data_IF_142954830511
#
_entry.id   IF_142954830511
#
_cell.length_a   1.000
_cell.length_b   1.000
_cell.length_c   1.000
_cell.angle_alpha   90.00
_cell.angle_beta   90.00
_cell.angle_gamma   90.00
#
_symmetry.space_group_name_H-M   'P 1'
#
loop_
_entity.id
_entity.type
_entity.pdbx_description
1 polymer ?
#
# COMPACT_ATOMS: atom_id res chain seq x y z
N UNK A 1 -28.87 -38.39 4.79
CA UNK A 1 -27.43 -38.18 4.97
C UNK A 1 -27.65 -36.67 4.49
N UNK A 2 -27.47 -35.79 5.57
CA UNK A 2 -27.77 -34.50 5.20
C UNK A 2 -26.49 -33.76 4.67
N UNK A 3 -26.09 -32.71 3.68
CA UNK A 3 -24.81 -32.61 2.82
C UNK A 3 -24.45 -31.83 4.05
N UNK A 4 -22.72 -32.11 3.87
CA UNK A 4 -21.86 -31.72 4.41
C UNK A 4 -21.99 -30.15 4.31
N UNK A 5 -22.11 -29.53 5.10
CA UNK A 5 -22.33 -27.78 5.05
C UNK A 5 -20.62 -27.12 4.83
N UNK A 6 -20.43 -26.88 3.65
CA UNK A 6 -19.24 -25.98 3.08
C UNK A 6 -18.60 -25.07 4.24
N UNK A 7 -18.14 -25.38 4.76
CA UNK A 7 -17.41 -24.80 6.22
C UNK A 7 -16.48 -23.39 5.17
N UNK A 8 -17.26 -22.42 4.87
CA UNK A 8 -16.92 -20.83 4.11
C UNK A 8 -16.17 -20.33 5.31
N UNK A 9 -15.09 -21.12 5.62
CA UNK A 9 -14.00 -20.49 6.65
C UNK A 9 -13.59 -19.24 5.67
N UNK A 10 -13.69 -18.14 5.57
CA UNK A 10 -13.05 -16.87 5.33
C UNK A 10 -11.71 -17.07 5.71
N UNK A 11 -10.98 -16.75 5.16
CA UNK A 11 -9.06 -16.89 5.24
C UNK A 11 -8.79 -15.54 5.62
N UNK A 12 -8.50 -15.56 7.02
CA UNK A 12 -7.49 -14.31 7.82
C UNK A 12 -6.74 -13.97 7.26
N UNK A 13 -7.26 -12.74 6.13
CA UNK A 13 -5.85 -12.02 5.40
C UNK A 13 -4.47 -11.84 5.88
N UNK A 14 -4.31 -11.86 7.43
CA UNK A 14 -3.32 -11.50 8.21
C UNK A 14 -2.32 -12.70 8.15
N UNK A 15 -2.91 -13.85 7.96
CA UNK A 15 -1.93 -15.11 7.86
C UNK A 15 -1.27 -15.25 6.55
N UNK A 16 -1.59 -14.34 5.90
CA UNK A 16 -0.80 -14.22 4.06
C UNK A 16 0.34 -13.87 3.89
N UNK A 17 1.23 -14.80 3.62
CA UNK A 17 2.53 -14.28 3.04
C UNK A 17 3.12 -13.01 3.24
N UNK A 18 2.06 -12.07 2.06
CA UNK A 18 2.11 -10.64 1.84
C UNK A 18 2.09 -9.87 3.18
N UNK A 19 0.89 -10.08 3.98
CA UNK A 19 1.01 -9.78 5.05
C UNK A 19 1.78 -10.03 5.70
N UNK A 20 2.57 -10.79 6.16
CA UNK A 20 3.61 -11.32 7.12
C UNK A 20 4.67 -10.01 7.68
N UNK A 21 5.24 -8.95 6.32
CA UNK A 21 5.80 -8.14 6.64
C UNK A 21 4.78 -6.53 6.76
N UNK A 22 3.72 -6.80 7.47
CA UNK A 22 2.36 -6.06 7.71
C UNK A 22 2.03 -5.94 8.83
N UNK A 23 2.69 -7.07 10.12
CA UNK A 23 1.89 -7.13 11.28
C UNK A 23 1.46 -5.57 11.99
N UNK A 24 2.75 -4.41 11.59
CA UNK A 24 2.41 -3.06 11.99
C UNK A 24 1.78 -1.93 10.91
N UNK A 25 2.25 -2.32 9.94
CA UNK A 25 1.76 -1.14 8.83
C UNK A 25 0.04 -2.03 8.15
N UNK A 26 -0.12 -2.97 8.80
CA UNK A 26 -1.75 -3.19 8.62
C UNK A 26 -2.06 -4.96 9.53
N UNK A 27 -2.14 -5.04 10.64
CA UNK A 27 -3.88 -5.26 10.77
C UNK A 27 -4.42 -4.66 9.97
N UNK A 28 -5.52 -5.43 9.01
CA UNK A 28 -5.83 -4.67 7.78
C UNK A 28 -7.14 -3.42 7.89
N UNK A 29 -7.82 -3.81 9.19
CA UNK A 29 -8.31 -2.55 9.73
C UNK A 29 -7.63 -1.43 10.52
N UNK A 30 -6.39 -1.71 11.23
CA UNK A 30 -5.66 -0.34 11.28
C UNK A 30 -5.05 0.68 10.56
N UNK A 31 -4.86 0.31 9.20
CA UNK A 31 -4.11 0.51 7.86
C UNK A 31 -5.40 1.08 7.39
N UNK A 32 -6.28 0.32 6.91
CA UNK A 32 -7.39 1.35 6.82
C UNK A 32 -8.08 2.54 7.59
N UNK A 33 -7.59 1.91 8.51
CA UNK A 33 -8.48 3.31 10.00
C UNK A 33 -7.36 4.73 9.46
N UNK A 34 -6.13 4.14 9.18
CA UNK A 34 -5.45 5.36 9.34
C UNK A 34 -5.29 5.97 8.26
N UNK A 35 -5.54 5.18 6.61
CA UNK A 35 -5.63 5.91 5.59
C UNK A 35 -7.63 6.58 5.39
N UNK A 36 -7.85 6.03 6.40
CA UNK A 36 -9.21 7.02 6.45
C UNK A 36 -9.43 7.96 7.59
N UNK A 37 -8.82 8.10 8.39
CA UNK A 37 -8.18 9.22 9.17
C UNK A 37 -7.31 10.09 8.56
N UNK A 38 -6.71 10.21 7.82
CA UNK A 38 -6.21 11.08 6.94
C UNK A 38 -7.39 11.32 5.53
N UNK A 39 -7.99 10.88 5.08
CA UNK A 39 -8.92 11.32 4.47
C UNK A 39 -9.89 12.42 5.09
N UNK A 40 -10.46 11.81 5.86
CA UNK A 40 -11.35 12.82 6.97
C UNK A 40 -10.68 14.07 7.56
N UNK A 41 -9.37 14.04 7.75
CA UNK A 41 -8.46 15.37 7.86
C UNK A 41 -8.59 15.36 7.32
N UNK A 42 -8.47 15.53 5.70
CA UNK A 42 -8.17 16.26 4.70
C UNK A 42 -9.38 16.94 4.08
N UNK A 43 -10.40 16.77 4.13
CA UNK A 43 -11.52 16.74 4.61
C UNK A 43 -12.04 17.94 4.90
N UNK A 44 -11.43 18.32 6.02
CA UNK A 44 -11.77 19.07 7.04
C UNK A 44 -10.85 19.61 7.02
N UNK A 45 -9.23 19.89 5.87
CA UNK A 45 -8.19 21.05 5.97
C UNK A 45 -7.36 20.73 6.95
N UNK A 46 -7.33 19.96 7.77
CA UNK A 46 -6.75 20.03 8.97
C UNK A 46 -4.83 19.28 8.71
N UNK A 47 -4.22 19.98 8.43
CA UNK A 47 -2.50 19.73 8.08
C UNK A 47 -2.13 19.27 8.86
N UNK A 48 -1.76 19.72 10.39
CA UNK A 48 -1.00 19.67 11.39
C UNK A 48 -1.97 18.12 12.09
N UNK A 49 -2.76 17.90 11.90
CA UNK A 49 -3.50 16.37 12.49
C UNK A 49 -3.21 15.62 11.39
N UNK A 50 -3.15 15.77 9.93
CA UNK A 50 -2.50 14.69 8.87
C UNK A 50 -1.15 14.75 9.05
N UNK A 51 -0.37 15.93 9.75
CA UNK A 51 1.30 15.31 10.11
C UNK A 51 1.27 14.50 10.94
N UNK A 52 0.30 14.66 12.24
CA UNK A 52 0.89 14.10 13.88
C UNK A 52 0.11 12.63 12.88
N UNK A 53 -1.06 12.45 12.67
CA UNK A 53 -0.97 10.79 12.33
C UNK A 53 -0.33 10.06 11.13
N UNK A 54 0.20 10.93 10.42
CA UNK A 54 1.28 10.26 9.55
C UNK A 54 2.62 9.96 10.12
N UNK A 55 3.09 10.79 11.30
CA UNK A 55 3.98 10.81 12.10
C UNK A 55 4.17 9.59 13.37
N UNK A 56 2.89 9.59 13.84
CA UNK A 56 3.15 8.56 14.44
C UNK A 56 3.28 6.71 13.69
N UNK A 57 2.20 6.94 12.54
CA UNK A 57 2.70 5.76 11.48
C UNK A 57 3.87 5.85 10.90
N UNK A 58 4.84 6.49 10.93
CA UNK A 58 5.88 6.42 10.44
C UNK A 58 6.99 5.87 11.44
N UNK A 59 6.99 6.53 12.96
CA UNK A 59 7.67 6.00 13.64
C UNK A 59 7.84 4.52 13.96
N UNK A 60 6.47 3.60 14.36
CA UNK A 60 6.26 2.39 14.16
C UNK A 60 7.08 1.73 12.71
N UNK A 61 6.69 2.40 11.42
CA UNK A 61 7.38 1.47 10.69
C UNK A 61 9.13 1.81 10.48
N UNK A 62 9.36 2.92 10.94
CA UNK A 62 11.05 2.89 11.05
C UNK A 62 11.34 1.76 12.44
N UNK A 63 10.63 1.71 13.51
CA UNK A 63 11.16 0.71 14.40
C UNK A 63 10.65 -0.52 13.79
N UNK A 64 10.02 -0.91 13.23
CA UNK A 64 9.79 -2.53 12.57
C UNK A 64 10.85 -2.88 11.73
N UNK A 65 11.37 -1.89 10.80
CA UNK A 65 12.51 -2.01 9.94
C UNK A 65 13.68 -1.72 10.66
N UNK A 66 14.19 -1.70 11.81
CA UNK A 66 15.21 -1.41 12.64
C UNK A 66 14.86 -2.74 13.52
N UNK A 67 14.02 -3.30 14.11
CA UNK A 67 13.66 -4.58 14.88
C UNK A 67 13.75 -5.75 14.45
N UNK A 68 13.11 -6.05 13.21
CA UNK A 68 12.74 -7.26 12.34
C UNK A 68 13.81 -7.92 10.81
N UNK A 69 14.24 -6.44 10.65
CA UNK A 69 14.26 -6.57 9.43
C UNK A 69 15.46 -7.26 8.36
N UNK A 70 15.35 -8.41 7.97
CA UNK A 70 17.20 -9.32 7.67
C UNK A 70 17.60 -8.21 6.35
N UNK A 71 18.91 -8.54 5.96
CA UNK A 71 19.26 -7.73 4.83
C UNK A 71 19.06 -8.18 3.69
N UNK A 72 18.98 -10.05 3.47
CA UNK A 72 17.61 -10.09 1.94
C UNK A 72 16.69 -9.70 1.93
N UNK A 73 15.64 -8.87 2.61
CA UNK A 73 14.50 -8.88 2.38
C UNK A 73 14.51 -7.10 1.53
N UNK A 74 15.69 -6.47 1.19
CA UNK A 74 15.65 -5.15 1.30
C UNK A 74 14.47 -4.53 -0.10
N UNK A 75 14.65 -5.54 -1.09
CA UNK A 75 13.51 -5.14 -1.78
C UNK A 75 12.06 -5.32 -1.62
N UNK A 76 11.61 -6.28 -0.88
CA UNK A 76 10.86 -5.94 -0.36
C UNK A 76 10.37 -5.02 0.76
N UNK A 77 11.15 -4.33 1.18
CA UNK A 77 11.31 -3.48 2.23
C UNK A 77 10.60 -1.82 1.32
N UNK A 78 11.62 -2.12 0.45
CA UNK A 78 11.57 -0.93 -0.77
C UNK A 78 10.26 -0.65 -0.99
N UNK A 79 9.63 -1.90 -1.83
CA UNK A 79 8.55 -1.93 -2.34
C UNK A 79 7.01 -1.50 -1.22
N UNK A 80 6.93 -1.84 0.13
CA UNK A 80 6.36 -1.71 1.40
C UNK A 80 6.24 -0.25 1.53
N UNK A 81 7.18 0.23 1.61
CA UNK A 81 7.34 1.64 2.26
C UNK A 81 6.73 2.20 0.87
N UNK A 82 7.45 1.99 -0.18
CA UNK A 82 7.36 2.95 -1.55
C UNK A 82 5.40 3.31 -1.24
N UNK A 83 4.40 1.78 -1.50
CA UNK A 83 3.45 1.35 -1.60
C UNK A 83 2.63 2.73 -0.49
N UNK A 84 3.25 2.88 0.61
CA UNK A 84 3.07 3.47 1.57
C UNK A 84 2.66 4.77 1.33
N UNK A 85 4.21 5.65 1.27
CA UNK A 85 4.15 6.80 0.80
C UNK A 85 3.13 7.18 -0.63
N UNK A 86 3.06 6.43 -1.75
CA UNK A 86 2.67 6.45 -2.87
C UNK A 86 0.96 6.57 -2.53
N UNK A 87 0.45 6.05 -1.39
CA UNK A 87 -0.64 6.63 -1.26
C UNK A 87 -0.61 7.39 -0.41
N UNK A 88 -0.01 7.86 0.39
CA UNK A 88 -0.08 9.28 0.95
C UNK A 88 -0.27 10.67 -0.40
N UNK A 89 1.18 10.45 -1.26
CA UNK A 89 0.61 11.09 -2.22
C UNK A 89 -0.62 11.82 -3.27
N UNK A 90 -0.87 10.43 -3.29
CA UNK A 90 -2.25 10.15 -3.99
C UNK A 90 -3.72 10.50 -3.32
N UNK A 91 -3.43 10.75 -1.65
CA UNK A 91 -4.82 11.30 -0.92
C UNK A 91 -4.59 12.28 -0.91
N UNK A 92 -3.08 12.92 -0.87
CA UNK A 92 -3.15 14.51 -0.58
C UNK A 92 -3.16 15.29 -2.07
N UNK A 93 -2.57 14.46 -3.16
CA UNK A 93 -3.39 15.05 -4.47
C UNK A 93 -4.35 15.59 -5.00
N UNK A 94 -5.58 14.48 -4.62
CA UNK A 94 -6.81 14.04 -5.07
C UNK A 94 -7.95 14.95 -4.76
N UNK A 95 -7.17 15.87 -4.26
CA UNK A 95 -8.23 17.17 -3.86
C UNK A 95 -8.37 18.17 -4.92
N UNK A 96 -9.72 18.36 -5.63
CA UNK A 96 -10.11 19.64 -6.76
C UNK A 96 -9.95 21.05 -5.72
N UNK A 97 -10.47 21.04 -5.02
CA UNK A 97 -11.02 22.04 -3.72
C UNK A 97 -9.21 22.79 -2.65
N UNK A 98 -8.77 21.69 -2.44
CA UNK A 98 -7.46 22.10 -1.05
C UNK A 98 -6.22 23.29 -2.32
N UNK A 99 -6.09 24.53 -1.41
CA UNK A 99 -5.43 25.66 -1.84
C UNK A 99 -3.92 24.54 -2.43
N UNK A 100 -3.48 24.86 -3.52
CA UNK A 100 -2.32 23.93 -3.99
C UNK A 100 -1.27 24.13 -3.28
N UNK A 101 -0.76 25.66 -2.64
CA UNK A 101 0.04 25.79 -1.54
C UNK A 101 0.15 24.56 0.01
N UNK A 102 -1.35 24.16 0.31
CA UNK A 102 -1.60 23.29 1.74
C UNK A 102 -1.09 22.12 0.90
N UNK A 103 -1.42 22.12 0.01
CA UNK A 103 -0.75 20.89 -0.38
C UNK A 103 0.67 20.27 -0.84
N UNK A 104 1.37 21.56 -1.16
CA UNK A 104 2.52 22.20 -1.51
C UNK A 104 3.55 21.76 -0.19
N UNK A 105 3.17 22.01 1.26
CA UNK A 105 3.33 22.11 2.29
C UNK A 105 3.67 20.65 3.01
N UNK A 106 2.24 19.70 2.51
CA UNK A 106 1.87 18.64 3.00
C UNK A 106 3.09 17.89 2.41
N UNK A 107 3.41 17.66 0.83
CA UNK A 107 4.08 17.46 0.57
C UNK A 107 5.03 17.43 0.64
N UNK A 108 6.11 18.43 1.08
CA UNK A 108 7.18 18.12 1.60
C UNK A 108 7.52 17.76 2.80
N UNK A 109 6.60 17.90 3.61
CA UNK A 109 7.01 17.44 4.72
C UNK A 109 6.86 15.81 4.55
N UNK A 110 5.78 15.58 3.98
CA UNK A 110 6.37 13.65 3.28
C UNK A 110 7.37 13.78 2.83
N UNK A 111 8.17 14.36 2.24
CA UNK A 111 9.02 13.82 1.53
C UNK A 111 10.38 14.29 2.46
N UNK A 112 10.51 15.36 3.39
CA UNK A 112 11.50 15.19 4.17
C UNK A 112 11.39 13.75 5.01
N UNK A 113 10.08 13.25 5.53
CA UNK A 113 9.98 12.53 6.70
C UNK A 113 10.27 10.94 5.43
N UNK A 114 10.17 10.51 4.09
CA UNK A 114 11.07 9.79 3.69
C UNK A 114 12.17 9.50 4.00
N UNK A 115 13.29 10.58 3.97
CA UNK A 115 14.53 10.79 3.89
C UNK A 115 14.88 10.39 5.27
N UNK A 116 14.04 9.95 6.11
CA UNK A 116 14.00 9.13 7.42
C UNK A 116 14.39 7.84 7.65
N UNK A 117 13.69 7.11 6.57
CA UNK A 117 13.22 6.02 6.45
C UNK A 117 14.73 5.02 6.51
N UNK A 118 15.03 4.13 7.55
CA UNK A 118 16.60 3.56 7.60
C UNK A 118 17.24 2.89 6.54
N UNK A 119 18.65 2.38 6.40
CA UNK A 119 18.92 2.84 5.00
C UNK A 119 18.57 1.24 4.52
N UNK A 120 18.15 1.85 3.87
CA UNK A 120 17.81 0.80 2.55
C UNK A 120 19.11 0.74 1.75
N UNK A 121 19.63 -0.50 1.35
CA UNK A 121 21.27 -0.40 0.61
C UNK A 121 21.09 0.92 -1.01
N UNK A 122 19.92 0.57 -1.28
CA UNK A 122 19.74 2.05 -2.19
C UNK A 122 18.84 2.80 -1.95
N UNK A 123 18.37 3.79 -1.29
CA UNK A 123 17.36 4.64 -0.85
C UNK A 123 16.96 5.21 -2.09
N UNK A 124 17.90 5.45 -3.07
CA UNK A 124 17.71 6.59 -4.59
C UNK A 124 17.02 5.28 -5.33
N UNK A 125 17.19 3.81 -5.43
CA UNK A 125 16.34 3.08 -5.95
C UNK A 125 15.02 2.77 -5.49
N UNK A 126 15.24 3.10 -4.53
CA UNK A 126 13.94 2.89 -3.34
C UNK A 126 12.59 3.86 -3.58
N UNK A 127 13.32 5.00 -3.17
CA UNK A 127 11.82 6.52 -3.70
C UNK A 127 11.71 6.30 -4.85
N UNK A 128 12.17 6.09 -5.67
CA UNK A 128 11.74 6.54 -7.52
C UNK A 128 11.44 7.39 -7.40
N UNK A 129 10.93 8.27 -8.46
CA UNK A 129 10.09 9.76 -9.24
C UNK A 129 8.60 9.53 -8.36
N UNK A 130 7.75 10.45 -7.58
CA UNK A 130 7.33 10.68 -7.34
C UNK A 130 5.75 11.81 -8.23
N UNK A 131 6.51 11.41 -9.73
CA UNK A 131 5.47 11.56 -10.92
C UNK A 131 3.88 10.84 -11.01
N UNK A 132 2.98 11.42 -11.14
CA UNK A 132 1.58 10.44 -11.42
C UNK A 132 1.85 8.65 -12.04
N UNK A 133 2.53 8.71 -12.70
CA UNK A 133 2.49 7.69 -13.61
C UNK A 133 3.92 7.07 -13.18
N UNK A 134 4.54 7.15 -12.15
CA UNK A 134 5.94 5.92 -11.18
C UNK A 134 4.98 5.81 -10.63
N UNK A 135 4.43 6.37 -9.79
CA UNK A 135 3.60 6.15 -8.46
C UNK A 135 2.24 5.12 -8.91
N UNK A 136 2.04 5.14 -9.48
CA UNK A 136 0.98 4.29 -10.02
C UNK A 136 1.74 2.98 -10.66
N UNK A 137 2.15 3.04 -11.03
CA UNK A 137 3.66 1.88 -11.92
C UNK A 137 3.91 0.89 -10.29
N UNK A 138 4.17 1.50 -9.69
CA UNK A 138 5.25 1.07 -8.01
C UNK A 138 3.63 0.07 -7.22
N UNK A 139 2.36 1.41 -7.02
CA UNK A 139 1.60 0.59 -6.76
C UNK A 139 1.09 -0.90 -6.67
N UNK A 140 0.66 -0.75 -8.49
CA UNK A 140 0.23 -1.93 -9.20
C UNK A 140 1.48 -2.85 -8.86
N UNK A 141 2.58 -2.39 -9.49
CA UNK A 141 3.77 -3.74 -8.40
C UNK A 141 3.93 -4.32 -7.94
N UNK A 142 3.22 -3.39 -6.45
CA UNK A 142 3.10 -3.86 -4.84
C UNK A 142 1.89 -4.91 -5.24
N UNK A 143 1.09 -4.67 -5.54
CA UNK A 143 0.05 -5.81 -5.77
C UNK A 143 0.44 -7.42 -6.22
N UNK A 144 0.67 -6.65 -7.60
CA UNK A 144 1.81 -8.14 -8.34
C UNK A 144 2.30 -9.09 -7.41
N UNK A 145 3.04 -8.27 -6.94
CA UNK A 145 4.16 -8.98 -5.74
C UNK A 145 3.30 -9.81 -5.06
N UNK A 146 2.46 -8.97 -4.30
CA UNK A 146 1.89 -9.70 -3.23
C UNK A 146 1.12 -11.18 -3.14
N UNK A 147 0.55 -11.16 -4.54
CA UNK A 147 -0.38 -11.98 -5.26
C UNK A 147 0.49 -12.95 -5.71
N UNK A 148 1.83 -13.04 -6.11
CA UNK A 148 2.96 -14.07 -6.12
C UNK A 148 3.18 -14.89 -5.28
N UNK A 149 3.63 -13.66 -3.70
CA UNK A 149 3.85 -14.49 -2.59
C UNK A 149 2.92 -15.56 -2.10
N UNK A 150 1.31 -14.43 -2.00
CA UNK A 150 0.41 -15.21 -1.18
C UNK A 150 -0.45 -16.65 -2.14
N UNK A 151 -0.13 -16.55 -3.94
CA UNK A 151 0.07 -17.90 -4.42
C UNK A 151 -0.16 -19.10 -3.79
N UNK A 152 0.99 -19.46 -3.19
CA UNK A 152 0.82 -20.42 -2.85
C UNK A 152 0.10 -21.08 -1.59
N UNK A 153 0.01 -20.06 -0.44
CA UNK A 153 -0.51 -20.29 0.55
C UNK A 153 -2.17 -20.14 0.36
N UNK A 154 -2.64 -19.31 -0.59
CA UNK A 154 -4.11 -19.49 -0.88
C UNK A 154 -4.56 -20.35 -1.98
N UNK A 155 -3.49 -20.57 -3.49
CA UNK A 155 -3.95 -21.90 -4.19
C UNK A 155 -4.31 -23.06 -3.38
N UNK A 156 -4.34 -23.69 -2.25
CA UNK A 156 -4.87 -24.96 -1.51
C UNK A 156 -6.74 -24.24 -1.60
N UNK A 157 -7.15 -23.39 -1.22
CA UNK A 157 -8.63 -23.17 -1.13
C UNK A 157 -9.01 -22.07 -2.62
N UNK A 158 -9.77 -23.06 -3.39
CA UNK A 158 -9.87 -22.20 -4.95
C UNK A 158 -11.22 -21.16 -4.70
N UNK A 159 -12.09 -21.55 -3.32
CA UNK A 159 -13.07 -20.25 -3.78
C UNK A 159 -12.40 -18.67 -2.53
N UNK A 160 -11.58 -19.35 -1.60
CA UNK A 160 -11.03 -18.11 -1.34
C UNK A 160 -10.15 -17.56 -2.00
N UNK A 161 -9.53 -18.26 -2.94
CA UNK A 161 -8.13 -17.63 -3.63
C UNK A 161 -8.87 -16.71 -4.61
N UNK A 162 -9.83 -17.01 -5.63
CA UNK A 162 -11.02 -16.27 -6.22
C UNK A 162 -11.79 -14.93 -5.09
N UNK A 163 -12.06 -15.09 -4.38
CA UNK A 163 -12.61 -13.82 -3.79
C UNK A 163 -11.35 -13.23 -3.08
N UNK A 164 -9.92 -13.73 -3.41
CA UNK A 164 -9.08 -12.53 -2.89
C UNK A 164 -8.34 -12.03 -3.84
N UNK A 165 -8.31 -12.98 -5.20
CA UNK A 165 -8.24 -12.21 -6.36
C UNK A 165 -9.04 -11.09 -6.97
N UNK A 166 -10.02 -11.14 -6.24
CA UNK A 166 -11.30 -10.12 -6.65
C UNK A 166 -10.84 -8.88 -5.97
N UNK A 167 -11.26 -9.25 -4.75
CA UNK A 167 -10.24 -7.72 -4.01
C UNK A 167 -9.61 -7.54 -4.43
N UNK A 168 -7.88 -8.06 -4.68
CA UNK A 168 -6.91 -7.68 -4.86
C UNK A 168 -7.34 -6.40 -6.51
N UNK A 169 -8.14 -7.08 -7.20
CA UNK A 169 -8.28 -6.22 -8.45
C UNK A 169 -9.09 -5.16 -7.94
N UNK A 170 -10.14 -5.43 -7.17
CA UNK A 170 -10.70 -3.93 -6.70
C UNK A 170 -10.10 -3.28 -6.68
N UNK A 171 -8.92 -3.34 -5.47
CA UNK A 171 -8.02 -2.55 -5.23
C UNK A 171 -7.15 -1.24 -5.94
N UNK A 172 -6.64 -2.03 -6.76
CA UNK A 172 -5.89 -1.40 -8.23
C UNK A 172 -6.86 -0.69 -9.02
N UNK A 173 -7.98 -1.49 -9.09
CA UNK A 173 -8.99 -0.32 -10.23
C UNK A 173 -9.44 0.32 -9.42
N UNK A 174 -9.94 0.58 -7.88
CA UNK A 174 -10.17 1.91 -6.97
C UNK A 174 -9.32 2.64 -7.10
N UNK A 175 -8.27 2.41 -6.88
CA UNK A 175 -7.03 3.34 -6.99
C UNK A 175 -6.86 4.17 -8.21
N UNK A 176 -6.62 3.09 -9.13
CA UNK A 176 -6.48 3.87 -11.06
C UNK A 176 -7.70 4.74 -10.99
N UNK A 177 -9.09 4.83 -10.45
CA UNK A 177 -10.06 5.37 -11.15
C UNK A 177 -10.47 6.41 -10.14
N UNK A 178 -10.30 6.37 -8.95
CA UNK A 178 -10.60 7.53 -7.68
C UNK A 178 -9.08 8.34 -7.66
N UNK A 179 -8.03 8.34 -7.80
CA UNK A 179 -6.53 9.14 -7.70
C UNK A 179 -6.64 9.61 -8.86
N UNK A 180 -6.29 8.92 -10.11
CA UNK A 180 -5.61 8.40 -11.10
C UNK A 180 -6.35 9.12 -12.75
N UNK A 181 -7.69 9.35 -12.44
CA UNK A 181 -8.32 9.99 -13.74
C UNK A 181 -8.39 8.57 -15.00
N UNK A 182 -8.90 7.40 -14.55
CA UNK A 182 -8.84 6.31 -15.28
C UNK A 182 -8.03 5.81 -15.84
N UNK A 183 -6.26 5.95 -15.46
CA UNK A 183 -5.71 5.87 -16.29
C UNK A 183 -5.63 4.00 -16.73
N UNK A 184 -5.57 3.97 -18.05
CA UNK A 184 -5.55 2.64 -18.87
C UNK A 184 -4.19 1.77 -18.23
N UNK A 185 -4.43 0.82 -18.09
CA UNK A 185 -2.85 -0.26 -17.91
C UNK A 185 -3.51 -1.17 -18.44
N UNK A 186 -2.09 -1.57 -19.73
CA UNK A 186 -2.41 -2.61 -20.03
C UNK A 186 -0.94 -3.12 -19.73
N UNK A 187 -1.05 -4.19 -19.71
CA UNK A 187 -0.32 -5.57 -18.33
C UNK A 187 -0.34 -5.79 -19.94
N UNK A 188 0.67 -5.85 -20.34
CA UNK A 188 1.73 -6.81 -21.44
C UNK A 188 2.47 -7.67 -20.93
N UNK A 189 2.05 -9.31 -21.34
CA UNK A 189 3.33 -10.67 -20.65
C UNK A 189 3.70 -10.86 -22.07
N UNK A 190 4.97 -10.38 -22.26
CA UNK A 190 6.11 -10.98 -22.64
C UNK A 190 6.44 -12.46 -23.10
N UNK A 191 5.68 -12.99 -21.98
CA UNK A 191 6.13 -14.48 -22.19
C UNK A 191 5.28 -15.25 -23.14
N UNK A 192 5.91 -15.72 -24.39
CA UNK A 192 5.40 -16.67 -24.72
C UNK A 192 5.75 -17.56 -24.70
N UNK A 193 4.95 -18.52 -24.12
CA UNK A 193 5.24 -19.70 -23.77
C UNK A 193 4.32 -20.75 -23.93
#
# INVERSE_FOLDING_TARGET
MSPSEKRTTDLPEYVLPSNFFIQCLFEDNKFNDHIKQIEENKSSNNSEKIISIIDVQLGQIIEEINSGFRNDDGDRCCRNVNYYFDLLYAIINSQVERSKDISNDLIGKIEEKWEKVPKISDINKCKGKSDLDSICKRSILKHLHDLKLDKMFIKTFSEGYKNYLSKQWKKIIEYTSRYYDNLYIKIENDFIG
#
